data_IF_915959677174
#
_entry.id   IF_915959677174
#
_cell.length_a   1.000
_cell.length_b   1.000
_cell.length_c   1.000
_cell.angle_alpha   90.00
_cell.angle_beta   90.00
_cell.angle_gamma   90.00
#
_symmetry.space_group_name_H-M   'P 1'
#
loop_
_entity.id
_entity.type
_entity.pdbx_description
1 polymer ?
#
# COMPACT_ATOMS: atom_id res chain seq x y z
N UNK A 1 -7.86 13.37 5.15
CA UNK A 1 -7.19 13.49 4.95
C UNK A 1 -6.83 13.77 4.52
N UNK A 2 -6.87 13.80 4.65
CA UNK A 2 -5.71 13.65 4.19
C UNK A 2 -4.94 13.94 4.29
N UNK A 3 -4.38 13.89 4.19
CA UNK A 3 -3.48 14.45 3.78
C UNK A 3 -3.03 14.29 3.81
N UNK A 4 -2.11 14.42 4.00
CA UNK A 4 -1.27 14.88 3.22
C UNK A 4 -0.50 15.31 3.55
N UNK A 5 0.01 14.95 3.10
CA UNK A 5 0.59 15.34 3.26
C UNK A 5 1.71 15.26 2.82
N UNK A 6 2.17 15.11 2.51
CA UNK A 6 3.31 15.27 2.68
C UNK A 6 4.37 16.92 1.99
N UNK A 7 4.45 17.40 2.52
CA UNK A 7 4.67 18.80 2.39
C UNK A 7 6.35 18.38 1.89
N UNK A 8 6.77 18.69 0.26
CA UNK A 8 8.32 18.11 0.14
C UNK A 8 8.81 18.33 0.97
N UNK A 9 9.89 17.73 1.38
CA UNK A 9 11.12 18.14 1.94
C UNK A 9 12.15 17.78 1.21
N UNK A 10 13.02 18.13 1.19
CA UNK A 10 14.56 17.59 0.43
C UNK A 10 14.85 16.62 1.17
N UNK A 11 14.92 15.08 0.64
CA UNK A 11 15.38 13.64 1.30
C UNK A 11 16.67 13.36 0.36
N UNK A 12 17.32 12.39 0.71
CA UNK A 12 18.51 11.98 -0.33
C UNK A 12 17.61 10.75 -1.20
N UNK A 13 18.46 10.06 -1.99
CA UNK A 13 17.53 9.13 -2.72
C UNK A 13 17.59 8.36 -2.15
N UNK A 14 16.70 6.71 -2.15
CA UNK A 14 16.68 6.00 -1.57
C UNK A 14 16.09 5.97 -0.10
N UNK A 15 15.50 7.13 0.52
CA UNK A 15 14.95 7.46 1.66
C UNK A 15 13.70 7.63 1.82
N UNK A 16 12.50 6.97 2.27
CA UNK A 16 11.05 6.88 2.48
C UNK A 16 10.69 8.05 3.78
N UNK A 17 9.99 8.95 3.18
CA UNK A 17 9.98 9.54 4.82
C UNK A 17 8.21 9.19 4.97
N UNK A 18 8.01 8.62 6.08
CA UNK A 18 6.90 8.75 6.90
C UNK A 18 6.41 8.89 7.81
N UNK A 19 4.90 9.43 7.83
CA UNK A 19 4.96 10.35 9.00
C UNK A 19 4.24 9.62 10.33
N UNK A 20 5.36 10.22 11.43
CA UNK A 20 4.96 9.09 12.27
C UNK A 20 3.98 9.27 13.23
N UNK A 21 2.69 9.45 12.43
CA UNK A 21 1.38 9.31 12.66
C UNK A 21 1.07 7.80 12.71
N UNK A 22 1.82 7.30 11.99
CA UNK A 22 1.33 6.08 11.52
C UNK A 22 1.88 5.04 12.56
N UNK A 23 3.14 5.65 13.19
CA UNK A 23 3.80 4.63 13.73
C UNK A 23 3.08 4.24 15.09
N UNK A 24 1.75 4.27 15.30
CA UNK A 24 0.96 3.82 16.26
C UNK A 24 0.43 2.50 16.18
N UNK A 25 1.11 1.48 17.00
CA UNK A 25 0.48 0.29 16.74
C UNK A 25 -0.80 0.38 15.80
N UNK A 26 -2.28 0.65 15.70
CA UNK A 26 -3.49 0.58 15.47
C UNK A 26 -3.10 0.80 14.46
N UNK A 27 -2.58 1.57 13.57
CA UNK A 27 -2.27 2.31 12.36
C UNK A 27 -1.05 0.96 11.30
N UNK A 28 -0.73 -0.27 12.22
CA UNK A 28 0.54 -0.69 11.71
C UNK A 28 0.27 -1.31 10.00
N UNK A 29 -1.07 -1.89 9.78
CA UNK A 29 -1.15 -1.56 8.75
C UNK A 29 -1.15 -0.53 7.35
N UNK A 30 -1.83 0.67 7.87
CA UNK A 30 -1.78 1.42 6.84
C UNK A 30 -0.13 1.97 7.44
N UNK A 31 1.05 2.04 7.95
CA UNK A 31 2.10 2.08 7.79
C UNK A 31 2.91 1.29 6.78
N UNK A 32 2.48 0.18 6.61
CA UNK A 32 3.02 -1.16 6.09
C UNK A 32 2.55 -0.89 4.61
N UNK A 33 1.86 -0.60 4.46
CA UNK A 33 1.21 -0.11 3.02
C UNK A 33 1.53 0.69 2.28
N UNK A 34 1.79 1.94 3.41
CA UNK A 34 2.31 3.19 2.72
C UNK A 34 3.81 3.05 2.36
N UNK A 35 4.60 2.44 3.37
CA UNK A 35 5.74 2.22 2.79
C UNK A 35 5.92 1.13 1.69
N UNK A 36 5.24 0.41 1.29
CA UNK A 36 5.50 -0.63 0.15
C UNK A 36 5.22 -0.18 -0.83
N UNK A 37 4.04 1.36 -1.10
CA UNK A 37 3.94 1.98 -1.99
C UNK A 37 5.00 2.76 -2.55
N UNK A 38 5.37 3.70 -1.16
CA UNK A 38 6.24 4.02 -1.60
C UNK A 38 7.78 3.59 -2.25
N UNK A 39 7.94 2.35 -1.62
CA UNK A 39 8.82 1.38 -2.52
C UNK A 39 8.72 1.08 -3.49
N UNK A 40 7.24 1.14 -4.26
CA UNK A 40 6.47 1.00 -5.59
C UNK A 40 6.71 2.41 -6.28
N UNK A 41 6.66 3.27 -5.58
CA UNK A 41 7.16 4.21 -6.68
C UNK A 41 9.01 3.80 -6.86
N UNK A 42 9.23 3.96 -6.29
CA UNK A 42 10.82 4.11 -6.17
C UNK A 42 11.60 2.68 -7.24
N UNK A 43 11.02 1.33 -7.10
CA UNK A 43 11.17 0.26 -7.81
C UNK A 43 10.92 0.40 -9.22
N UNK A 44 9.54 1.51 -9.50
CA UNK A 44 8.82 1.44 -11.10
C UNK A 44 9.11 2.65 -11.49
N UNK A 45 9.09 3.84 -10.73
CA UNK A 45 8.88 5.40 -11.62
C UNK A 45 10.44 5.74 -10.76
N UNK A 46 11.54 5.61 -10.23
CA UNK A 46 12.35 6.02 -9.68
C UNK A 46 12.86 6.75 -11.25
N UNK A 47 13.05 6.51 -12.31
CA UNK A 47 13.33 7.30 -13.34
C UNK A 47 12.14 8.71 -13.51
N UNK A 48 11.31 8.45 -13.23
CA UNK A 48 10.49 9.76 -13.72
C UNK A 48 10.78 10.61 -12.47
N UNK A 49 11.39 11.08 -11.62
CA UNK A 49 11.99 11.47 -10.50
C UNK A 49 13.61 11.86 -10.34
N UNK A 50 14.18 11.30 -10.93
CA UNK A 50 15.73 11.05 -10.92
C UNK A 50 16.62 12.63 -11.35
N UNK A 51 15.31 13.47 -11.73
CA UNK A 51 16.50 14.85 -12.26
C UNK A 51 16.05 15.58 -11.53
N UNK A 52 15.74 15.31 -10.02
CA UNK A 52 15.27 16.50 -8.85
C UNK A 52 16.73 16.23 -7.74
N UNK A 53 17.38 15.48 -8.22
CA UNK A 53 18.74 15.15 -7.58
C UNK A 53 18.47 14.56 -6.14
N UNK A 54 18.41 15.26 -4.71
CA UNK A 54 18.23 14.52 -3.65
C UNK A 54 16.69 14.09 -3.33
N UNK A 55 15.78 15.62 -4.25
CA UNK A 55 14.35 15.92 -3.80
C UNK A 55 13.45 14.84 -4.62
N UNK A 56 12.91 14.00 -3.90
CA UNK A 56 11.94 13.28 -4.70
C UNK A 56 10.67 14.01 -4.57
N UNK A 57 10.43 14.73 -5.68
CA UNK A 57 9.47 15.70 -5.35
C UNK A 57 7.98 15.19 -6.22
N UNK A 58 7.26 14.32 -5.22
CA UNK A 58 6.65 14.05 -5.61
C UNK A 58 5.15 13.97 -5.07
N UNK A 59 4.11 14.67 -4.81
CA UNK A 59 3.73 15.45 -4.48
C UNK A 59 2.31 14.84 -4.49
N UNK A 60 2.03 14.83 -5.69
CA UNK A 60 1.24 14.35 -5.84
C UNK A 60 0.56 15.10 -6.07
N UNK A 61 0.03 16.09 -6.55
CA UNK A 61 -0.50 16.63 -7.01
C UNK A 61 -0.56 17.07 -7.91
N UNK A 62 -0.57 16.89 -8.86
CA UNK A 62 -0.52 17.64 -9.56
C UNK A 62 -1.47 17.20 -10.34
N UNK A 63 -1.08 17.16 -10.73
CA UNK A 63 -1.78 16.53 -12.03
C UNK A 63 -2.73 16.01 -12.41
N UNK A 64 -3.19 16.20 -12.03
CA UNK A 64 -3.95 15.40 -12.28
C UNK A 64 -4.25 14.68 -13.81
N UNK A 65 -3.08 14.56 -14.12
CA UNK A 65 -3.20 13.76 -15.34
C UNK A 65 -3.59 12.24 -15.35
N UNK A 66 -3.79 11.85 -16.45
CA UNK A 66 -3.64 10.17 -16.20
C UNK A 66 -2.75 9.74 -16.02
N UNK A 67 -1.09 10.39 -16.68
CA UNK A 67 -0.14 9.88 -16.25
C UNK A 67 -0.11 9.88 -14.52
N UNK A 68 -0.19 10.77 -14.02
CA UNK A 68 -0.45 11.00 -12.28
C UNK A 68 -1.18 9.47 -12.00
N UNK A 69 -2.18 9.50 -12.55
CA UNK A 69 -2.90 8.36 -12.03
C UNK A 69 -2.79 7.53 -12.30
N UNK A 70 -2.10 6.72 -13.24
CA UNK A 70 -1.47 5.80 -13.54
C UNK A 70 -0.24 5.14 -12.57
N UNK A 71 0.90 6.20 -12.52
CA UNK A 71 2.09 6.11 -11.78
C UNK A 71 1.17 5.48 -10.30
N UNK A 72 0.22 6.23 -10.02
CA UNK A 72 0.03 5.55 -8.50
C UNK A 72 -0.81 4.42 -8.00
N UNK A 73 -1.73 4.21 -8.99
CA UNK A 73 -2.26 2.70 -9.44
C UNK A 73 -1.09 2.02 -9.66
N UNK A 74 -0.26 1.89 -10.07
CA UNK A 74 1.33 1.19 -10.32
C UNK A 74 1.76 0.63 -9.02
N UNK A 75 1.97 1.59 -7.79
CA UNK A 75 2.42 1.69 -6.88
C UNK A 75 1.55 1.02 -6.10
N UNK A 76 0.56 1.36 -6.01
CA UNK A 76 -0.61 0.29 -5.40
C UNK A 76 -0.60 -0.85 -5.55
N UNK A 77 -0.68 -1.24 -7.31
CA UNK A 77 -0.39 -2.96 -7.10
C UNK A 77 0.49 -3.24 -6.67
N UNK A 78 1.83 -2.73 -6.59
CA UNK A 78 3.16 -3.67 -6.29
C UNK A 78 2.81 -3.25 -4.68
N UNK A 79 2.43 -2.34 -4.28
CA UNK A 79 2.39 -2.62 -2.43
C UNK A 79 1.37 -3.83 -2.17
N UNK A 80 0.15 -3.75 -3.29
CA UNK A 80 -0.80 -4.92 -2.71
C UNK A 80 -0.10 -6.21 -3.09
N UNK A 81 0.56 -6.74 -3.87
CA UNK A 81 1.22 -7.71 -4.50
C UNK A 81 2.04 -8.14 -3.11
N UNK A 82 2.67 -6.82 -3.05
CA UNK A 82 3.72 -7.56 -1.93
C UNK A 82 3.60 -8.09 -0.79
N UNK A 83 2.46 -7.34 -0.03
CA UNK A 83 1.80 -7.29 0.81
C UNK A 83 0.85 -8.50 1.08
N UNK A 84 0.25 -8.90 -0.22
CA UNK A 84 -0.88 -9.62 0.35
C UNK A 84 -0.57 -10.36 -1.63
N UNK A 85 0.66 -11.25 -1.35
CA UNK A 85 0.53 -12.22 -2.57
C UNK A 85 -0.66 -13.07 -2.79
N UNK A 86 -1.05 -13.42 -4.06
CA UNK A 86 -2.35 -14.26 -4.02
C UNK A 86 -2.28 -15.81 -4.03
N UNK A 87 -1.06 -16.58 -4.22
CA UNK A 87 -0.96 -18.06 -3.81
C UNK A 87 -1.64 -17.93 -2.27
N UNK A 88 -0.44 -16.57 -1.48
CA UNK A 88 -0.58 -16.92 0.14
C UNK A 88 -2.01 -16.32 0.45
N UNK A 89 -2.65 -15.69 -0.01
CA UNK A 89 -3.93 -15.10 0.29
C UNK A 89 -4.53 -16.65 0.15
N UNK A 90 -5.13 -16.78 -1.02
CA UNK A 90 -6.07 -18.10 -1.58
C UNK A 90 -5.58 -19.42 -0.13
N UNK A 91 -4.04 -19.58 -0.12
CA UNK A 91 -3.95 -20.80 0.76
C UNK A 91 -4.98 -20.26 2.21
N UNK A 92 -4.57 -19.36 2.32
CA UNK A 92 -4.96 -18.75 3.73
C UNK A 92 -5.98 -18.91 3.72
N UNK A 93 -7.04 -18.25 2.87
CA UNK A 93 -8.64 -18.46 2.89
C UNK A 93 -8.96 -19.49 2.59
N UNK A 94 -8.91 -20.50 1.84
CA UNK A 94 -9.32 -21.98 2.29
C UNK A 94 -8.95 -22.55 3.29
N UNK A 95 -7.63 -22.25 4.12
CA UNK A 95 -7.03 -23.30 5.39
C UNK A 95 -8.48 -22.16 6.62
N UNK A 96 -8.76 -21.35 6.16
CA UNK A 96 -8.92 -21.00 7.98
C UNK A 96 -10.83 -20.64 7.78
N UNK A 97 -11.25 -20.50 6.04
CA UNK A 97 -12.71 -20.20 5.99
C UNK A 97 -13.64 -21.09 6.77
N UNK A 98 -13.51 -22.40 6.94
CA UNK A 98 -14.72 -23.82 7.53
C UNK A 98 -15.38 -22.66 8.46
N UNK A 99 -16.13 -23.19 8.69
CA UNK A 99 -16.69 -22.51 9.67
C UNK A 99 -16.75 -20.85 10.94
N UNK A 100 -16.52 -20.22 9.76
CA UNK A 100 -16.37 -18.45 10.04
C UNK A 100 -17.15 -18.04 9.55
N UNK A 101 -17.48 -16.52 9.97
CA UNK A 101 -18.46 -15.43 9.31
C UNK A 101 -17.28 -15.35 8.35
N UNK A 102 -18.01 -14.36 7.35
CA UNK A 102 -16.77 -13.88 6.41
C UNK A 102 -16.28 -12.19 7.77
N UNK A 103 -16.80 -12.00 8.25
CA UNK A 103 -16.43 -10.64 9.36
C UNK A 103 -15.08 -11.58 10.12
N UNK A 104 -15.45 -12.64 10.77
CA UNK A 104 -14.29 -13.24 11.40
C UNK A 104 -13.39 -13.67 10.22
N UNK A 105 -13.68 -13.81 9.08
CA UNK A 105 -12.25 -14.79 8.13
C UNK A 105 -11.32 -13.19 8.01
N UNK A 106 -12.32 -12.35 7.92
CA UNK A 106 -11.71 -11.14 7.23
C UNK A 106 -10.61 -10.37 8.52
N UNK A 107 -10.95 -10.39 9.38
CA UNK A 107 -10.38 -9.87 10.58
C UNK A 107 -9.04 -10.77 10.74
N UNK A 108 -9.24 -12.02 10.98
CA UNK A 108 -8.19 -13.22 11.21
C UNK A 108 -7.04 -13.00 10.04
N UNK A 109 -7.45 -12.87 9.02
CA UNK A 109 -6.67 -12.50 7.56
C UNK A 109 -6.01 -11.33 7.89
N UNK A 110 -6.57 -10.17 8.27
CA UNK A 110 -5.76 -9.09 8.04
C UNK A 110 -5.04 -9.41 9.32
N UNK A 111 -5.47 -9.74 10.28
CA UNK A 111 -3.87 -9.98 11.10
C UNK A 111 -3.04 -10.87 10.92
N UNK A 112 -2.88 -11.69 9.98
CA UNK A 112 -1.97 -12.64 10.04
C UNK A 112 -1.39 -11.56 8.72
N UNK A 113 -1.73 -11.19 7.78
CA UNK A 113 -1.45 -10.19 6.86
C UNK A 113 -0.58 -8.97 7.45
N UNK A 114 -0.85 -8.61 8.73
CA UNK A 114 -0.68 -7.43 8.85
C UNK A 114 -0.86 -6.10 8.32
N UNK A 115 -2.61 -6.42 7.46
CA UNK A 115 -2.83 -5.36 6.52
C UNK A 115 -4.25 -4.63 7.01
N UNK A 116 -4.86 -4.00 6.85
CA UNK A 116 -6.65 -3.33 7.57
C UNK A 116 -7.21 -4.59 6.72
N UNK A 117 -8.61 -4.57 7.57
CA UNK A 117 -9.66 -5.60 7.00
C UNK A 117 -9.82 -4.43 5.83
N UNK A 118 -10.15 -3.44 5.61
CA UNK A 118 -10.54 -3.35 4.08
C UNK A 118 -9.68 -3.72 2.98
N UNK A 119 -8.33 -3.54 3.38
CA UNK A 119 -7.15 -4.09 2.09
C UNK A 119 -8.04 -5.82 1.78
N UNK A 120 -7.97 -6.43 3.28
CA UNK A 120 -8.12 -7.80 2.81
C UNK A 120 -9.74 -8.25 1.89
N UNK A 121 -10.93 -7.51 2.61
CA UNK A 121 -11.57 -7.08 1.62
C UNK A 121 -11.77 -7.20 0.30
N UNK A 122 -11.02 -6.22 0.15
CA UNK A 122 -10.41 -5.97 -1.63
C UNK A 122 -10.05 -6.63 -2.18
N UNK A 123 -8.77 -6.72 -1.87
CA UNK A 123 -7.83 -7.94 -2.19
C UNK A 123 -9.41 -9.61 -2.30
N UNK A 124 -9.68 -9.94 -1.77
CA UNK A 124 -10.67 -10.76 -1.75
C UNK A 124 -11.72 -11.02 -2.85
N UNK A 125 -12.01 -9.90 -2.79
CA UNK A 125 -13.60 -9.32 -3.90
C UNK A 125 -12.80 -9.43 -5.15
N UNK A 126 -11.80 -8.97 -5.61
CA UNK A 126 -10.69 -8.39 -6.53
C UNK A 126 -10.30 -10.08 -7.26
N UNK A 127 -10.38 -11.22 -6.51
CA UNK A 127 -9.97 -12.18 -6.99
C UNK A 127 -11.20 -12.70 -6.81
N UNK A 128 -12.39 -12.76 -6.84
CA UNK A 128 -13.38 -13.42 -6.62
C UNK A 128 -13.12 -15.00 -5.38
N UNK A 129 -13.01 -14.19 -4.50
CA UNK A 129 -13.23 -15.18 -3.30
C UNK A 129 -14.42 -14.94 -2.39
N UNK A 130 -14.62 -13.56 -2.31
CA UNK A 130 -15.85 -13.63 -1.71
C UNK A 130 -16.74 -13.17 -2.46
#
# INVERSE_FOLDING_TARGET
>A
QTEKRYHLIAVKAGTILVDERLCADRLLGRMRFTCAHELGHWVLHQKLYSGTGDVAAYEGKTSSDESHGLIERQADALATALLMPIPQIKKCFYHLRPGKSKELLIAEMAQIFQVSKQAIQIRLEAHNLL
#
